data_IF_718376826391
#
_entry.id   IF_718376826391
#
_cell.length_a   1.000
_cell.length_b   1.000
_cell.length_c   1.000
_cell.angle_alpha   90.00
_cell.angle_beta   90.00
_cell.angle_gamma   90.00
#
_symmetry.space_group_name_H-M   'P 1'
#
loop_
_entity.id
_entity.type
_entity.pdbx_description
1 polymer ?
#
# COMPACT_ATOMS: atom_id res chain seq x y z
N UNK A 1 -42.23 48.06 -7.94
CA UNK A 1 -41.05 48.60 -7.07
C UNK A 1 -40.38 47.56 -6.70
N UNK A 2 -38.81 47.36 -7.59
CA UNK A 2 -37.79 47.53 -8.02
C UNK A 2 -36.87 48.03 -6.75
N UNK A 3 -35.38 48.11 -6.64
CA UNK A 3 -34.73 47.08 -8.11
C UNK A 3 -33.76 47.09 -7.48
N UNK A 4 -32.32 46.66 -8.61
CA UNK A 4 -30.96 46.72 -7.89
C UNK A 4 -30.51 45.29 -7.85
N UNK A 5 -30.68 44.77 -8.89
CA UNK A 5 -29.84 44.00 -9.08
C UNK A 5 -29.39 44.78 -10.41
N UNK A 6 -28.03 45.31 -10.84
CA UNK A 6 -27.27 45.57 -11.74
C UNK A 6 -26.06 45.32 -11.97
N UNK A 7 -25.46 45.08 -13.03
CA UNK A 7 -23.66 45.21 -13.89
C UNK A 7 -22.96 43.83 -12.47
N UNK A 8 -23.11 42.16 -13.62
CA UNK A 8 -23.25 42.31 -15.12
C UNK A 8 -21.69 42.72 -16.00
N UNK A 9 -21.03 42.48 -16.70
CA UNK A 9 -20.64 41.33 -17.53
C UNK A 9 -18.96 41.61 -18.12
N UNK A 10 -18.76 40.51 -18.87
CA UNK A 10 -18.81 39.41 -19.60
C UNK A 10 -17.81 38.80 -19.67
N UNK A 11 -17.98 37.00 -19.60
CA UNK A 11 -17.57 36.26 -20.78
C UNK A 11 -16.60 36.53 -21.55
N UNK A 12 -16.25 34.91 -21.91
CA UNK A 12 -15.56 34.02 -22.86
C UNK A 12 -13.65 34.39 -22.94
N UNK A 13 -13.39 33.27 -22.72
CA UNK A 13 -12.70 32.47 -23.73
C UNK A 13 -11.62 32.85 -24.53
N UNK A 14 -10.22 32.56 -24.74
CA UNK A 14 -9.35 32.10 -25.60
C UNK A 14 -7.85 31.29 -25.06
N UNK A 15 -7.71 30.16 -25.76
CA UNK A 15 -6.56 29.22 -26.09
C UNK A 15 -5.18 29.76 -25.65
N UNK A 16 -4.65 29.21 -24.79
CA UNK A 16 -2.78 27.96 -25.70
C UNK A 16 -2.62 27.77 -24.23
N UNK A 17 -2.11 26.34 -24.27
CA UNK A 17 -0.70 26.00 -24.22
C UNK A 17 -0.02 25.85 -22.87
N UNK A 18 0.63 24.60 -22.71
CA UNK A 18 1.94 24.61 -21.82
C UNK A 18 2.72 24.82 -20.17
N UNK A 19 2.39 23.97 -19.43
CA UNK A 19 3.89 23.43 -19.01
C UNK A 19 3.65 22.96 -17.70
N UNK A 20 4.37 21.75 -17.17
CA UNK A 20 4.65 21.27 -15.71
C UNK A 20 5.24 22.39 -14.64
N UNK A 21 4.71 22.51 -13.91
CA UNK A 21 4.96 23.02 -12.38
C UNK A 21 6.43 22.46 -11.81
N UNK A 22 7.42 23.46 -11.48
CA UNK A 22 8.65 22.96 -10.19
C UNK A 22 8.38 23.92 -9.50
N UNK A 23 8.71 23.49 -8.54
CA UNK A 23 8.47 23.43 -6.90
C UNK A 23 8.83 24.95 -6.18
N UNK A 24 8.49 25.99 -4.97
CA UNK A 24 9.18 27.32 -5.28
C UNK A 24 10.32 27.44 -4.27
N UNK A 25 11.35 29.09 -4.06
CA UNK A 25 12.11 28.82 -3.55
C UNK A 25 12.14 29.44 -2.39
N UNK A 26 13.32 29.32 -1.91
CA UNK A 26 13.97 29.61 -0.15
C UNK A 26 14.31 31.36 -0.02
N UNK A 27 13.59 31.64 0.73
CA UNK A 27 14.03 33.26 0.75
C UNK A 27 15.29 33.70 1.28
N UNK A 28 15.51 34.92 0.87
CA UNK A 28 16.59 36.04 1.07
C UNK A 28 16.07 36.39 2.26
N UNK A 29 17.15 36.94 3.41
CA UNK A 29 17.25 38.27 4.21
C UNK A 29 18.20 38.54 4.18
N UNK A 30 18.48 40.27 4.50
CA UNK A 30 19.79 41.14 4.25
C UNK A 30 19.68 41.99 5.14
N UNK A 31 20.84 42.75 5.45
CA UNK A 31 21.88 43.86 5.90
C UNK A 31 21.53 43.77 7.62
N UNK A 32 22.57 44.13 8.21
CA UNK A 32 23.22 45.39 7.99
C UNK A 32 24.33 45.49 8.86
N UNK A 33 25.58 46.24 8.49
CA UNK A 33 26.36 47.09 9.57
C UNK A 33 27.31 48.16 8.73
N UNK A 34 27.56 49.27 8.96
CA UNK A 34 28.42 50.34 8.18
C UNK A 34 29.65 50.56 8.88
N UNK A 35 30.29 51.36 8.80
CA UNK A 35 31.92 51.66 9.10
C UNK A 35 32.49 52.59 10.16
N UNK A 36 33.62 52.36 10.62
CA UNK A 36 34.21 53.38 11.21
C UNK A 36 35.08 54.18 10.39
N UNK A 37 34.95 55.49 10.77
CA UNK A 37 35.25 56.51 9.40
C UNK A 37 36.57 57.34 10.58
N UNK A 38 37.33 57.65 9.49
CA UNK A 38 38.63 58.59 10.05
C UNK A 38 38.78 59.88 8.67
N UNK A 39 38.40 60.92 8.80
CA UNK A 39 38.88 62.03 8.12
C UNK A 39 40.02 62.89 8.57
N UNK A 40 41.18 63.33 8.10
CA UNK A 40 41.05 64.13 6.75
C UNK A 40 42.23 64.40 6.13
N UNK A 41 42.17 65.21 5.02
CA UNK A 41 43.54 65.31 4.12
C UNK A 41 43.95 65.59 2.85
N UNK A 42 43.22 66.67 2.51
CA UNK A 42 43.87 67.10 1.19
C UNK A 42 44.55 67.20 0.47
N UNK A 43 44.59 66.36 -0.83
CA UNK A 43 45.50 66.66 -1.91
C UNK A 43 45.85 65.28 -3.24
N UNK A 44 45.78 66.41 -4.35
CA UNK A 44 46.11 65.58 -5.65
C UNK A 44 45.75 64.19 -6.25
N UNK A 45 45.02 63.86 -7.09
CA UNK A 45 45.86 62.93 -7.99
C UNK A 45 45.86 61.35 -7.94
N UNK A 46 45.41 61.41 -9.46
CA UNK A 46 45.49 59.92 -9.82
C UNK A 46 44.10 58.57 -9.61
N UNK A 47 43.84 58.02 -10.45
CA UNK A 47 43.10 56.43 -10.22
C UNK A 47 44.35 55.67 -10.23
N UNK A 48 44.17 54.72 -9.18
CA UNK A 48 44.82 53.44 -9.41
C UNK A 48 44.63 52.29 -9.78
N UNK A 49 45.22 51.62 -10.72
CA UNK A 49 45.22 50.24 -10.88
C UNK A 49 45.26 49.87 -9.33
N UNK A 50 44.53 48.82 -8.92
CA UNK A 50 45.28 47.96 -7.75
C UNK A 50 46.38 47.47 -7.68
N UNK A 51 46.95 47.47 -6.97
CA UNK A 51 48.89 46.47 -6.98
C UNK A 51 48.92 45.72 -6.81
N UNK A 52 50.26 45.49 -7.98
CA UNK A 52 50.51 43.71 -8.54
C UNK A 52 50.38 42.50 -7.44
N UNK A 53 50.66 43.18 -6.23
CA UNK A 53 50.78 41.81 -5.27
C UNK A 53 49.45 41.36 -4.57
N UNK A 54 48.25 42.88 -4.58
CA UNK A 54 46.92 41.81 -4.70
C UNK A 54 46.14 41.43 -5.92
N UNK A 55 46.89 42.01 -6.90
CA UNK A 55 46.02 41.43 -7.99
C UNK A 55 46.61 39.59 -7.96
N UNK A 56 47.58 39.04 -7.66
CA UNK A 56 48.09 37.90 -7.73
C UNK A 56 47.95 37.13 -6.43
N UNK A 57 47.38 37.77 -5.44
CA UNK A 57 47.05 37.06 -4.20
C UNK A 57 45.51 36.44 -4.93
N UNK A 58 44.50 37.91 -5.67
CA UNK A 58 43.04 37.23 -5.50
C UNK A 58 43.18 36.42 -6.95
N UNK A 59 44.38 36.17 -8.14
CA UNK A 59 44.04 35.32 -8.77
C UNK A 59 44.72 34.05 -8.16
N UNK A 60 45.86 33.83 -6.90
CA UNK A 60 45.67 32.76 -6.42
C UNK A 60 44.28 31.78 -5.98
N UNK A 61 43.26 32.75 -4.79
CA UNK A 61 41.70 32.41 -4.92
C UNK A 61 41.31 31.76 -6.06
N UNK A 62 40.93 32.24 -7.20
CA UNK A 62 40.13 32.25 -8.31
C UNK A 62 40.86 30.85 -9.41
N UNK A 63 42.32 30.71 -9.13
CA UNK A 63 42.92 29.49 -9.09
C UNK A 63 42.40 28.31 -8.51
N UNK A 64 42.59 28.48 -7.28
CA UNK A 64 42.02 27.37 -6.39
C UNK A 64 40.65 26.57 -6.25
N UNK A 65 39.61 28.07 -6.40
CA UNK A 65 38.29 27.86 -6.39
C UNK A 65 38.10 26.81 -7.93
N UNK A 66 38.55 27.50 -8.41
CA UNK A 66 38.53 26.73 -10.35
C UNK A 66 38.84 25.76 -10.24
N UNK A 67 39.74 24.94 -9.62
CA UNK A 67 40.45 23.97 -9.36
C UNK A 67 39.17 22.79 -8.37
N UNK A 68 38.77 23.28 -7.70
CA UNK A 68 37.92 22.77 -6.60
C UNK A 68 36.48 22.42 -7.58
N UNK A 69 35.96 23.36 -8.52
CA UNK A 69 35.17 23.21 -9.46
C UNK A 69 35.31 21.77 -10.39
N UNK A 70 36.43 22.16 -10.53
CA UNK A 70 37.15 20.96 -12.07
C UNK A 70 37.44 19.95 -11.39
N UNK A 71 37.37 19.32 -10.20
CA UNK A 71 37.61 18.34 -9.16
C UNK A 71 36.46 17.58 -9.45
N UNK A 72 34.91 18.07 -9.32
CA UNK A 72 33.58 17.84 -9.62
C UNK A 72 33.68 17.03 -10.95
N UNK A 73 34.32 16.87 -11.73
CA UNK A 73 34.64 16.59 -12.55
C UNK A 73 34.51 14.72 -12.92
N UNK A 74 35.44 14.23 -11.82
CA UNK A 74 35.40 13.14 -11.18
C UNK A 74 36.31 12.31 -12.10
N UNK A 75 37.12 11.02 -11.47
CA UNK A 75 38.21 10.51 -11.80
C UNK A 75 39.74 11.04 -11.33
N UNK A 76 40.62 9.98 -12.26
CA UNK A 76 41.95 9.87 -11.42
C UNK A 76 42.90 11.34 -11.95
N UNK A 77 41.64 12.22 -13.16
CA UNK A 77 42.39 13.36 -13.55
C UNK A 77 41.89 14.70 -12.27
N UNK A 78 41.09 14.42 -12.00
CA UNK A 78 40.74 15.59 -10.88
C UNK A 78 41.90 15.42 -9.94
N UNK A 79 42.43 14.78 -9.08
CA UNK A 79 43.10 14.38 -8.53
C UNK A 79 44.92 15.48 -8.85
N UNK A 80 45.25 15.25 -9.96
CA UNK A 80 46.16 15.46 -10.32
C UNK A 80 45.86 16.79 -10.93
N UNK A 81 44.98 17.60 -10.94
CA UNK A 81 44.34 18.68 -11.12
C UNK A 81 44.02 19.63 -10.02
N UNK A 82 43.98 19.09 -8.93
CA UNK A 82 43.92 19.68 -7.86
C UNK A 82 45.19 19.77 -6.94
N UNK A 83 46.31 18.77 -7.30
CA UNK A 83 47.41 19.23 -6.91
C UNK A 83 48.30 20.72 -7.47
N UNK A 84 48.11 20.08 -8.89
CA UNK A 84 49.14 21.51 -9.63
C UNK A 84 48.47 22.85 -9.34
N UNK A 85 46.91 23.01 -8.92
CA UNK A 85 46.12 24.05 -8.45
C UNK A 85 46.47 24.63 -7.01
N UNK A 86 46.67 23.44 -6.15
CA UNK A 86 46.95 23.68 -4.77
C UNK A 86 48.42 24.43 -4.91
N UNK A 87 49.53 23.57 -5.55
CA UNK A 87 50.75 24.17 -5.30
C UNK A 87 50.60 25.29 -6.15
N UNK A 88 50.07 25.44 -7.39
CA UNK A 88 50.16 27.26 -8.04
C UNK A 88 49.73 27.84 -7.03
N UNK A 89 48.20 27.92 -6.29
CA UNK A 89 47.53 28.56 -5.31
C UNK A 89 48.24 28.73 -4.70
N UNK A 90 48.67 28.06 -4.11
CA UNK A 90 49.22 28.15 -2.43
C UNK A 90 51.41 29.01 -2.62
N UNK A 91 51.59 29.00 -4.35
CA UNK A 91 52.62 29.53 -4.57
C UNK A 91 52.99 30.93 -4.88
N UNK A 92 51.28 31.47 -5.49
CA UNK A 92 51.04 32.68 -5.60
C UNK A 92 50.77 33.31 -4.07
N UNK A 93 49.96 32.59 -3.28
CA UNK A 93 50.02 33.64 -1.64
C UNK A 93 51.19 33.45 -1.25
N UNK A 94 51.82 32.45 -1.69
CA UNK A 94 53.34 32.96 -0.80
C UNK A 94 54.34 33.94 -1.28
N UNK A 95 54.31 33.94 -2.91
CA UNK A 95 54.76 34.95 -3.60
C UNK A 95 54.29 36.37 -3.39
N UNK A 96 53.27 36.43 -3.40
CA UNK A 96 52.42 37.99 -3.06
C UNK A 96 52.46 38.68 -1.62
N UNK A 97 52.17 37.51 -0.51
CA UNK A 97 53.32 37.78 0.69
C UNK A 97 54.23 38.32 0.77
N UNK A 98 55.38 37.46 0.25
CA UNK A 98 56.36 37.71 -0.01
C UNK A 98 56.82 39.30 -1.00
N UNK A 99 56.06 40.04 -1.63
CA UNK A 99 56.14 40.88 -2.42
C UNK A 99 55.60 41.99 -1.78
N UNK A 100 54.79 41.73 -0.69
CA UNK A 100 54.59 43.03 0.45
C UNK A 100 55.40 43.14 1.42
N UNK A 101 57.02 42.38 1.62
CA UNK A 101 57.60 42.88 2.55
C UNK A 101 58.14 42.23 3.78
N UNK A 102 57.04 41.84 4.54
CA UNK A 102 56.66 41.44 5.92
C UNK A 102 55.73 39.47 5.55
N UNK A 103 56.41 38.63 5.62
CA UNK A 103 55.97 37.68 5.75
C UNK A 103 54.91 37.22 6.90
N UNK A 104 53.59 37.79 6.57
CA UNK A 104 52.88 37.19 8.29
C UNK A 104 52.60 35.59 8.85
N UNK A 105 53.81 35.27 8.85
CA UNK A 105 53.60 34.13 9.28
C UNK A 105 52.04 32.70 9.72
N UNK A 106 51.39 33.44 10.63
CA UNK A 106 50.00 32.92 11.26
C UNK A 106 48.78 33.27 9.86
N UNK A 107 48.96 34.50 9.42
CA UNK A 107 48.68 34.71 7.63
C UNK A 107 48.55 33.40 7.09
N UNK A 108 49.74 33.43 6.79
CA UNK A 108 50.11 32.86 5.67
C UNK A 108 49.30 30.81 6.23
N UNK A 109 49.48 30.52 7.66
CA UNK A 109 49.14 29.19 7.54
C UNK A 109 48.16 28.81 8.08
N UNK A 110 46.86 30.03 8.41
CA UNK A 110 45.62 30.00 8.22
C UNK A 110 45.75 30.12 6.45
N UNK A 111 45.67 30.61 5.89
CA UNK A 111 45.42 30.60 4.19
C UNK A 111 45.74 29.31 3.66
N UNK A 112 46.77 28.49 4.14
CA UNK A 112 47.13 27.08 3.63
C UNK A 112 45.96 26.04 4.28
N UNK A 113 45.53 26.73 5.60
CA UNK A 113 44.88 25.58 5.95
C UNK A 113 43.10 25.71 5.56
N UNK A 114 42.97 26.50 5.59
CA UNK A 114 41.46 27.39 4.85
C UNK A 114 41.31 26.38 3.48
N UNK A 115 42.59 26.82 2.57
CA UNK A 115 43.02 26.35 1.15
C UNK A 115 42.81 24.67 0.87
N UNK A 116 43.42 24.38 1.97
CA UNK A 116 43.57 22.33 2.16
C UNK A 116 42.01 22.17 2.40
N UNK A 117 41.47 22.58 3.65
CA UNK A 117 40.01 22.11 3.95
C UNK A 117 38.98 22.27 2.76
N UNK A 118 39.18 23.61 1.92
CA UNK A 118 38.36 23.96 0.63
C UNK A 118 38.19 22.76 -0.34
N UNK A 119 39.96 22.58 -0.61
CA UNK A 119 40.33 21.28 -1.61
C UNK A 119 39.68 20.08 -1.42
N UNK A 120 39.91 19.40 0.09
CA UNK A 120 39.68 18.26 0.46
C UNK A 120 37.88 18.07 0.62
N UNK A 121 37.83 18.67 1.71
CA UNK A 121 36.21 18.66 2.02
C UNK A 121 34.91 17.90 0.54
N UNK A 122 35.19 18.46 -0.67
CA UNK A 122 34.57 17.60 -1.63
C UNK A 122 34.94 15.97 -2.14
N UNK A 123 36.01 15.81 -1.74
CA UNK A 123 36.51 14.56 -1.47
C UNK A 123 36.26 13.92 -0.43
N UNK A 124 36.04 14.18 0.41
CA UNK A 124 35.72 13.26 1.81
C UNK A 124 34.22 13.43 1.56
N UNK A 125 33.32 13.96 1.28
CA UNK A 125 31.99 13.63 1.13
C UNK A 125 31.86 12.58 -0.47
N UNK A 126 32.62 12.53 -1.11
CA UNK A 126 32.59 11.41 -2.63
C UNK A 126 33.29 10.21 -1.54
N UNK A 127 34.49 9.84 -0.95
CA UNK A 127 34.55 8.53 -0.77
C UNK A 127 33.89 8.30 0.79
N UNK A 128 32.80 8.51 0.78
CA UNK A 128 31.73 8.36 2.08
C UNK A 128 30.65 7.92 1.37
N UNK A 129 30.13 8.45 0.04
CA UNK A 129 29.66 8.16 -0.55
C UNK A 129 29.83 7.51 -1.89
N UNK A 130 28.91 5.44 -1.51
CA UNK A 130 29.44 4.63 -2.60
C UNK A 130 28.81 4.86 -4.04
N UNK A 131 30.19 4.75 -4.63
CA UNK A 131 29.41 5.07 -6.17
C UNK A 131 29.43 4.48 -7.15
N UNK A 132 28.52 3.09 -6.77
CA UNK A 132 27.94 1.67 -7.39
C UNK A 132 26.58 2.19 -8.02
N UNK A 133 26.44 1.27 -8.92
CA UNK A 133 25.22 1.48 -10.05
C UNK A 133 24.03 0.79 -8.65
N UNK A 134 23.28 1.64 -8.84
CA UNK A 134 22.20 0.88 -7.08
C UNK A 134 21.33 -0.67 -7.57
N UNK A 135 21.57 -1.91 -7.10
CA UNK A 135 20.53 -2.64 -7.23
C UNK A 135 19.51 -2.41 -6.95
N UNK A 136 18.11 -3.03 -7.56
CA UNK A 136 17.37 -2.05 -7.57
C UNK A 136 15.82 -3.36 -7.50
N UNK A 137 15.36 -3.91 -7.05
CA UNK A 137 13.98 -4.68 -7.06
C UNK A 137 12.49 -3.65 -7.53
N UNK A 138 12.31 -4.85 -8.61
CA UNK A 138 11.29 -4.28 -9.26
C UNK A 138 10.18 -4.73 -9.84
N UNK A 139 9.15 -4.73 -10.56
CA UNK A 139 8.44 -5.60 -11.43
C UNK A 139 7.98 -6.43 -10.70
N UNK A 140 7.14 -6.24 -9.30
CA UNK A 140 6.55 -6.76 -8.28
C UNK A 140 5.25 -7.38 -8.82
N UNK A 141 5.19 -8.63 -9.49
CA UNK A 141 3.80 -9.46 -10.33
C UNK A 141 2.92 -10.33 -10.06
N UNK A 142 2.09 -10.43 -9.41
CA UNK A 142 1.31 -12.12 -8.76
C UNK A 142 0.51 -12.32 -9.93
N UNK A 143 0.44 -13.84 -10.05
CA UNK A 143 0.13 -14.67 -10.97
C UNK A 143 -1.25 -15.37 -10.30
N UNK A 144 -2.40 -14.93 -10.61
CA UNK A 144 -3.52 -14.98 -9.97
C UNK A 144 -4.16 -16.54 -10.33
N UNK A 145 -3.78 -17.12 -11.10
CA UNK A 145 -3.76 -18.65 -11.68
C UNK A 145 -3.42 -19.61 -11.02
N UNK A 146 -1.77 -19.41 -10.34
CA UNK A 146 -0.67 -19.86 -9.67
C UNK A 146 -0.39 -19.92 -8.09
N UNK A 147 -1.15 -18.37 -7.91
CA UNK A 147 -0.07 -18.12 -6.89
C UNK A 147 1.33 -18.03 -6.92
N UNK A 148 1.80 -17.59 -7.95
CA UNK A 148 3.15 -17.16 -7.93
C UNK A 148 3.45 -15.78 -8.10
N UNK A 149 3.90 -15.23 -7.21
CA UNK A 149 4.21 -14.02 -6.57
C UNK A 149 6.25 -13.86 -7.60
N UNK A 150 6.17 -12.89 -8.23
CA UNK A 150 7.78 -12.97 -9.37
C UNK A 150 7.94 -11.27 -9.89
N UNK A 151 9.13 -11.23 -9.61
CA UNK A 151 9.80 -9.63 -9.45
C UNK A 151 11.15 -10.11 -10.00
N UNK A 152 12.16 -8.87 -10.64
CA UNK A 152 13.11 -8.76 -11.22
C UNK A 152 14.12 -7.47 -9.94
N UNK A 153 15.37 -8.81 -9.88
CA UNK A 153 16.39 -7.98 -9.32
C UNK A 153 16.95 -7.42 -10.75
N UNK A 154 17.88 -6.10 -10.50
CA UNK A 154 18.55 -5.30 -11.42
C UNK A 154 19.74 -4.57 -10.91
N UNK A 155 21.08 -4.90 -11.62
CA UNK A 155 22.10 -4.29 -11.16
C UNK A 155 23.63 -5.05 -11.58
N UNK A 156 24.48 -4.62 -11.42
CA UNK A 156 25.88 -4.79 -12.21
C UNK A 156 26.37 -5.82 -11.28
N UNK A 157 26.04 -6.80 -10.43
CA UNK A 157 26.25 -7.36 -9.65
C UNK A 157 26.53 -9.02 -10.80
N UNK A 158 27.52 -9.99 -9.94
CA UNK A 158 27.13 -11.31 -10.77
C UNK A 158 26.23 -12.15 -10.27
N UNK A 159 25.72 -12.18 -9.34
CA UNK A 159 24.68 -13.01 -8.12
C UNK A 159 24.59 -12.30 -7.32
N UNK A 160 23.04 -12.59 -7.18
CA UNK A 160 22.09 -11.96 -5.90
C UNK A 160 21.74 -12.99 -4.65
N UNK A 161 21.82 -12.62 -4.11
CA UNK A 161 20.88 -13.32 -2.71
C UNK A 161 19.71 -12.34 -2.54
N UNK A 162 18.34 -12.79 -1.95
CA UNK A 162 16.92 -12.36 -2.03
C UNK A 162 16.46 -13.37 -0.69
N UNK A 163 15.66 -12.70 0.13
CA UNK A 163 15.05 -12.74 1.51
C UNK A 163 13.25 -12.34 1.19
N UNK A 164 12.42 -12.86 1.45
CA UNK A 164 11.01 -12.11 2.01
C UNK A 164 11.03 -12.42 2.87
N UNK A 165 10.87 -11.04 4.17
CA UNK A 165 10.18 -10.60 5.07
C UNK A 165 8.75 -10.59 5.16
N UNK A 166 8.17 -11.48 6.57
CA UNK A 166 6.48 -11.36 7.35
C UNK A 166 6.91 -10.76 8.73
N UNK A 167 6.70 -9.12 8.30
CA UNK A 167 6.63 -8.22 9.77
C UNK A 167 8.44 -8.53 10.21
N UNK A 168 8.69 -8.51 9.62
CA UNK A 168 10.70 -8.86 10.05
C UNK A 168 11.80 -9.89 10.12
N UNK A 169 10.94 -11.07 9.96
CA UNK A 169 11.19 -12.39 10.22
C UNK A 169 11.12 -12.85 8.55
N UNK A 170 12.29 -13.46 7.92
CA UNK A 170 13.05 -14.08 6.93
C UNK A 170 11.62 -15.07 7.04
N UNK A 171 10.80 -15.38 6.11
CA UNK A 171 10.24 -16.44 6.05
C UNK A 171 10.60 -18.01 4.56
N UNK A 172 11.27 -16.91 3.73
CA UNK A 172 11.46 -17.39 2.59
C UNK A 172 13.30 -17.07 2.00
N UNK A 173 14.28 -17.57 1.32
CA UNK A 173 15.42 -16.71 0.86
C UNK A 173 15.51 -18.00 -0.29
N UNK A 174 16.11 -17.29 -1.24
CA UNK A 174 16.96 -18.00 -2.47
C UNK A 174 18.20 -16.98 -3.36
N UNK A 175 18.49 -17.76 -4.15
CA UNK A 175 19.87 -16.94 -4.83
C UNK A 175 20.19 -17.41 -6.52
N UNK A 176 20.94 -16.14 -6.93
CA UNK A 176 20.75 -16.51 -8.47
C UNK A 176 22.18 -15.90 -9.30
N UNK A 177 22.41 -16.46 -10.10
CA UNK A 177 23.44 -15.45 -11.06
C UNK A 177 22.80 -14.61 -11.76
N UNK A 178 23.08 -13.28 -11.89
CA UNK A 178 22.57 -12.10 -12.72
C UNK A 178 23.39 -11.86 -14.14
N UNK A 179 22.63 -12.16 -15.00
CA UNK A 179 22.51 -12.10 -16.30
C UNK A 179 22.01 -10.76 -17.18
N UNK A 180 23.03 -10.23 -18.21
CA UNK A 180 22.32 -9.09 -18.54
C UNK A 180 21.80 -7.90 -17.70
N UNK A 181 22.51 -7.68 -16.52
CA UNK A 181 22.52 -7.09 -15.39
C UNK A 181 20.96 -7.15 -14.89
N UNK A 182 20.61 -8.40 -15.16
CA UNK A 182 18.77 -8.94 -14.40
C UNK A 182 19.02 -10.31 -13.99
N UNK A 183 18.01 -10.93 -13.02
CA UNK A 183 17.48 -11.73 -12.46
C UNK A 183 16.28 -11.48 -12.49
N UNK A 184 15.31 -12.82 -12.89
CA UNK A 184 13.64 -13.13 -12.52
C UNK A 184 13.36 -14.08 -11.43
N UNK A 185 12.71 -13.74 -10.29
CA UNK A 185 12.34 -14.86 -9.35
C UNK A 185 11.17 -15.25 -9.30
N UNK A 186 10.83 -16.27 -9.15
CA UNK A 186 9.31 -16.92 -8.60
C UNK A 186 9.15 -17.67 -7.39
N UNK A 187 8.11 -17.33 -6.27
CA UNK A 187 8.20 -17.79 -5.24
C UNK A 187 6.67 -18.08 -5.37
N UNK A 188 6.09 -19.27 -4.57
CA UNK A 188 4.55 -19.11 -4.22
C UNK A 188 4.12 -18.99 -3.04
N UNK A 189 2.75 -18.00 -3.05
CA UNK A 189 2.44 -17.49 -2.17
C UNK A 189 2.86 -18.70 -0.78
N UNK A 190 2.37 -19.79 -0.77
CA UNK A 190 2.58 -20.73 -0.04
C UNK A 190 3.59 -20.65 0.90
N UNK A 191 4.85 -20.37 0.19
CA UNK A 191 6.36 -20.30 0.65
C UNK A 191 6.49 -19.44 1.59
N UNK A 192 5.63 -18.16 1.21
CA UNK A 192 5.89 -16.82 2.42
C UNK A 192 4.87 -16.92 3.02
N UNK A 193 4.10 -17.03 3.00
CA UNK A 193 2.43 -16.49 3.44
C UNK A 193 2.32 -16.77 5.00
N UNK A 194 2.50 -15.58 5.72
CA UNK A 194 2.31 -15.69 7.25
C UNK A 194 0.63 -15.16 8.28
N UNK A 195 -0.11 -14.70 6.78
CA UNK A 195 -1.12 -13.86 7.42
C UNK A 195 -1.88 -12.75 6.48
N UNK A 196 -2.90 -12.36 6.43
CA UNK A 196 -3.56 -11.17 5.36
C UNK A 196 -2.33 -10.08 6.10
N UNK A 197 -1.65 -9.34 4.20
CA UNK A 197 -1.40 -8.20 4.32
C UNK A 197 -1.97 -6.82 4.74
N UNK A 198 -3.34 -7.35 4.96
CA UNK A 198 -4.34 -5.82 5.26
C UNK A 198 -5.75 -6.31 6.21
N UNK A 199 -5.67 -5.51 7.44
CA UNK A 199 -7.23 -6.32 8.02
C UNK A 199 -8.62 -5.42 7.52
N UNK A 200 -9.69 -6.07 8.23
CA UNK A 200 -11.07 -5.48 7.15
C UNK A 200 -10.88 -3.97 7.25
N UNK A 201 -10.44 -3.02 7.89
CA UNK A 201 -10.51 -1.77 7.41
C UNK A 201 -9.25 -1.10 6.15
N UNK A 202 -8.74 -2.24 5.86
CA UNK A 202 -8.02 -1.67 4.63
C UNK A 202 -6.86 -1.11 5.19
N UNK A 203 -6.43 -0.86 6.45
CA UNK A 203 -4.82 -0.91 6.95
C UNK A 203 -4.18 -2.32 7.23
N UNK A 204 -2.95 -2.00 6.83
CA UNK A 204 -1.80 -3.06 6.52
C UNK A 204 -1.98 -3.97 7.98
N UNK A 205 -1.42 -5.70 8.33
CA UNK A 205 -1.81 -5.99 8.80
C UNK A 205 -0.48 -6.83 9.38
N UNK A 206 0.32 -7.06 8.30
CA UNK A 206 1.65 -7.95 7.69
C UNK A 206 2.22 -6.89 6.75
N UNK A 207 3.51 -6.81 7.26
CA UNK A 207 4.43 -6.11 6.15
C UNK A 207 5.15 -7.49 5.31
N UNK A 208 5.12 -7.54 4.41
CA UNK A 208 5.45 -7.98 3.69
C UNK A 208 7.02 -7.26 2.25
N UNK A 209 8.28 -7.54 2.83
CA UNK A 209 8.99 -6.95 2.17
C UNK A 209 9.87 -7.99 1.26
N UNK A 210 10.47 -7.84 -0.06
CA UNK A 210 11.36 -8.02 -0.57
C UNK A 210 13.11 -7.47 -0.10
N UNK A 211 13.61 -8.29 0.24
CA UNK A 211 15.24 -7.66 0.41
C UNK A 211 15.98 -8.81 -0.54
N UNK A 212 17.24 -7.80 -0.90
CA UNK A 212 18.53 -9.02 -1.56
C UNK A 212 19.61 -7.79 -1.42
N UNK A 213 20.85 -9.09 -1.63
CA UNK A 213 22.13 -8.30 -1.17
C UNK A 213 22.70 -8.84 -2.80
N UNK A 214 23.51 -8.01 -3.08
CA UNK A 214 24.54 -8.12 -4.26
C UNK A 214 25.71 -8.98 -4.35
N UNK A 215 26.51 -9.54 -4.89
CA UNK A 215 27.76 -10.09 -4.61
C UNK A 215 28.90 -9.15 -4.43
N UNK A 216 28.40 -7.71 -4.61
CA UNK A 216 29.58 -7.00 -4.76
C UNK A 216 29.34 -5.81 -3.37
N UNK A 217 28.16 -6.32 -2.42
CA UNK A 217 27.83 -5.27 -1.39
C UNK A 217 26.43 -4.66 -1.38
N UNK A 218 25.82 -4.27 -2.51
CA UNK A 218 24.92 -3.75 -2.43
C UNK A 218 23.79 -4.06 -2.39
N UNK A 219 22.88 -3.34 -1.81
CA UNK A 219 21.14 -4.11 -1.13
C UNK A 219 20.06 -3.02 -1.59
N UNK A 220 19.30 -3.35 -1.77
CA UNK A 220 18.02 -3.11 -2.16
C UNK A 220 16.55 -3.66 -1.46
N UNK A 221 15.73 -3.41 -1.32
CA UNK A 221 14.37 -3.70 -1.06
C UNK A 221 13.09 -2.50 -1.47
N UNK A 222 12.04 -3.67 -1.65
CA UNK A 222 10.72 -3.32 -2.23
C UNK A 222 9.32 -3.91 -1.18
N UNK A 223 8.25 -3.13 -0.39
CA UNK A 223 7.53 -3.92 -0.20
C UNK A 223 6.62 -4.43 -1.25
N UNK A 224 5.77 -5.90 -0.76
CA UNK A 224 4.99 -6.51 -1.68
C UNK A 224 3.75 -5.95 -1.40
N UNK A 225 3.22 -5.50 -2.47
CA UNK A 225 1.90 -4.66 -2.77
C UNK A 225 0.71 -5.67 -1.57
N UNK A 226 0.55 -4.73 -0.35
CA UNK A 226 -0.82 -5.48 0.69
C UNK A 226 -1.94 -6.03 0.42
N UNK A 227 -2.37 -5.67 -0.82
CA UNK A 227 -3.08 -6.59 -1.73
C UNK A 227 -3.16 -7.68 -2.43
N UNK A 228 -2.03 -8.21 -2.51
CA UNK A 228 -1.24 -9.63 -3.44
C UNK A 228 -1.51 -10.34 -2.15
N UNK A 229 -1.02 -10.47 -0.59
CA UNK A 229 -0.80 -11.17 0.38
C UNK A 229 -1.96 -10.87 1.31
N UNK A 230 -3.33 -10.60 0.55
CA UNK A 230 -4.48 -10.66 1.24
C UNK A 230 -5.19 -11.25 0.97
N UNK A 231 -5.54 -12.66 1.19
CA UNK A 231 -5.82 -14.41 1.05
C UNK A 231 -6.36 -15.20 1.71
N UNK A 232 -6.94 -14.68 2.78
CA UNK A 232 -7.34 -15.59 3.88
C UNK A 232 -8.88 -15.19 3.89
N UNK A 233 -10.34 -15.42 3.46
CA UNK A 233 -11.41 -15.17 4.67
C UNK A 233 -11.44 -15.81 5.69
N UNK A 234 -11.32 -14.91 6.61
CA UNK A 234 -11.96 -14.85 8.37
C UNK A 234 -13.23 -14.66 8.62
N UNK A 235 -13.82 -14.21 8.16
CA UNK A 235 -15.36 -13.58 8.49
C UNK A 235 -16.44 -14.09 7.51
N UNK A 236 -17.79 -14.36 7.98
CA UNK A 236 -18.72 -14.30 7.07
C UNK A 236 -19.61 -13.75 7.86
N UNK A 237 -21.28 -13.25 7.23
CA UNK A 237 -21.96 -12.69 7.81
C UNK A 237 -23.37 -13.62 6.68
N UNK A 238 -24.56 -13.79 7.64
CA UNK A 238 -25.58 -14.64 6.77
C UNK A 238 -27.05 -13.57 6.97
N UNK A 239 -27.34 -13.64 6.04
CA UNK A 239 -28.74 -13.16 5.71
C UNK A 239 -29.72 -13.88 5.46
N UNK A 240 -30.74 -14.02 6.40
CA UNK A 240 -32.25 -14.59 5.80
C UNK A 240 -33.48 -14.04 6.02
N UNK A 241 -34.57 -14.30 5.39
CA UNK A 241 -35.46 -13.85 4.83
C UNK A 241 -36.73 -14.83 4.71
N UNK A 242 -38.14 -14.76 5.70
CA UNK A 242 -39.14 -15.37 5.10
C UNK A 242 -40.01 -15.39 4.26
N UNK A 243 -39.64 -16.84 3.69
CA UNK A 243 -40.88 -17.14 2.43
C UNK A 243 -42.21 -17.82 2.50
N UNK A 244 -42.73 -17.22 1.78
CA UNK A 244 -44.50 -17.36 1.82
C UNK A 244 -45.14 -18.57 0.57
N UNK A 245 -46.14 -19.19 0.73
CA UNK A 245 -47.04 -20.10 -0.50
C UNK A 245 -47.23 -18.46 -1.38
N UNK A 246 -47.32 -18.56 -2.71
CA UNK A 246 -47.60 -17.16 -3.59
C UNK A 246 -48.99 -17.40 -3.35
N UNK A 247 -49.85 -17.99 -3.57
CA UNK A 247 -51.11 -18.32 -3.22
C UNK A 247 -52.00 -17.73 -2.21
N UNK A 248 -50.99 -18.30 -0.84
CA UNK A 248 -51.86 -18.05 0.92
C UNK A 248 -50.74 -17.66 1.55
N UNK A 249 -50.79 -16.29 1.65
CA UNK A 249 -49.51 -15.41 2.69
C UNK A 249 -49.97 -15.82 4.15
N UNK A 250 -50.70 -16.70 4.49
CA UNK A 250 -50.65 -17.14 5.91
C UNK A 250 -49.85 -18.46 6.15
N UNK A 251 -49.41 -18.93 4.88
CA UNK A 251 -48.50 -20.22 4.94
C UNK A 251 -46.87 -19.50 4.58
N UNK A 252 -46.13 -20.25 5.88
CA UNK A 252 -44.92 -20.54 5.17
C UNK A 252 -44.56 -21.51 4.42
N UNK A 253 -43.61 -20.99 3.75
CA UNK A 253 -43.26 -22.29 3.15
C UNK A 253 -41.29 -22.88 3.40
N UNK A 254 -40.52 -21.53 3.80
CA UNK A 254 -39.54 -21.65 4.24
C UNK A 254 -38.44 -19.78 4.27
N UNK A 255 -36.68 -20.35 4.41
CA UNK A 255 -36.65 -19.07 4.32
C UNK A 255 -35.59 -18.78 3.07
N UNK A 256 -35.15 -17.56 2.14
CA UNK A 256 -33.89 -17.85 1.73
C UNK A 256 -32.82 -17.75 2.47
N UNK A 257 -32.03 -18.22 2.01
CA UNK A 257 -30.37 -17.74 2.58
C UNK A 257 -29.27 -16.55 1.87
N UNK A 258 -28.84 -15.65 1.89
CA UNK A 258 -27.53 -15.38 1.32
C UNK A 258 -25.77 -15.48 2.16
N UNK A 259 -25.28 -15.33 1.82
CA UNK A 259 -23.84 -15.28 2.72
C UNK A 259 -23.19 -14.06 2.05
N UNK A 260 -22.34 -13.73 2.58
CA UNK A 260 -21.18 -12.88 2.68
C UNK A 260 -19.75 -13.21 3.21
N UNK A 261 -18.52 -13.68 2.29
CA UNK A 261 -17.12 -13.73 2.80
C UNK A 261 -16.23 -13.00 2.39
N UNK A 262 -15.33 -13.01 3.12
CA UNK A 262 -14.08 -12.27 3.61
C UNK A 262 -13.88 -11.20 4.79
N UNK A 263 -13.31 -10.59 4.78
CA UNK A 263 -12.65 -9.74 6.02
C UNK A 263 -14.21 -8.53 6.50
N UNK A 264 -14.89 -8.77 7.71
CA UNK A 264 -15.69 -7.98 8.19
C UNK A 264 -15.57 -7.40 9.74
N UNK A 265 -16.16 -5.85 9.68
CA UNK A 265 -15.50 -5.00 10.74
C UNK A 265 -16.16 -6.36 12.03
N UNK A 266 -15.98 -6.26 13.61
CA UNK A 266 -15.99 -6.40 14.63
C UNK A 266 -17.29 -6.02 15.22
N UNK A 267 -17.54 -4.49 14.86
CA UNK A 267 -19.26 -4.34 15.12
C UNK A 267 -19.98 -4.99 14.08
N UNK A 268 -19.84 -6.08 12.69
CA UNK A 268 -20.84 -6.05 12.08
C UNK A 268 -21.13 -7.58 12.08
N UNK A 269 -22.54 -7.45 12.58
CA UNK A 269 -23.34 -8.21 13.38
C UNK A 269 -24.97 -8.54 12.87
N UNK A 270 -25.68 -9.87 13.20
CA UNK A 270 -26.63 -9.91 12.94
C UNK A 270 -27.92 -9.07 13.21
N UNK A 271 -28.69 -8.67 12.59
CA UNK A 271 -29.83 -7.72 12.83
C UNK A 271 -31.25 -8.62 12.67
N UNK A 272 -32.07 -8.00 13.85
CA UNK A 272 -33.71 -8.82 13.97
C UNK A 272 -34.44 -8.58 12.94
N UNK A 273 -35.09 -9.47 12.06
CA UNK A 273 -35.58 -9.57 11.15
C UNK A 273 -34.65 -10.47 9.95
N UNK A 274 -33.74 -10.82 10.37
CA UNK A 274 -33.00 -11.91 9.55
C UNK A 274 -32.06 -11.02 8.56
N UNK A 275 -31.59 -9.52 9.25
CA UNK A 275 -31.06 -8.25 8.24
C UNK A 275 -29.06 -9.08 8.68
N UNK A 276 -28.52 -8.11 8.61
CA UNK A 276 -26.66 -8.16 9.11
C UNK A 276 -26.18 -6.84 8.76
N UNK A 277 -25.74 -6.15 9.40
CA UNK A 277 -25.36 -4.81 9.90
C UNK A 277 -24.06 -4.21 8.99
N UNK A 278 -23.73 -5.14 8.13
CA UNK A 278 -22.42 -4.67 7.28
C UNK A 278 -22.49 -3.65 6.12
N UNK A 279 -22.13 -2.53 6.62
CA UNK A 279 -21.50 -1.29 5.54
C UNK A 279 -20.84 -1.24 4.38
N UNK A 280 -20.09 -1.99 4.25
CA UNK A 280 -18.46 -1.81 3.58
C UNK A 280 -18.29 -3.52 3.02
N UNK A 281 -18.42 -3.82 1.89
CA UNK A 281 -17.97 -5.59 1.55
C UNK A 281 -16.56 -5.49 1.21
N UNK A 282 -15.53 -6.23 2.11
CA UNK A 282 -14.20 -6.86 1.53
C UNK A 282 -14.85 -8.45 1.48
N UNK A 283 -14.99 -8.41 -0.28
CA UNK A 283 -15.63 -10.02 -0.59
C UNK A 283 -13.55 -10.27 -1.03
N UNK A 284 -13.05 -11.19 -0.59
CA UNK A 284 -11.87 -12.19 -0.76
C UNK A 284 -11.67 -12.77 -1.94
N UNK A 285 -10.73 -12.46 -3.28
CA UNK A 285 -10.28 -12.87 -3.94
C UNK A 285 -9.42 -13.41 -3.63
N UNK A 286 -9.26 -15.09 -3.65
CA UNK A 286 -9.04 -16.51 -3.02
C UNK A 286 -9.50 -17.48 -3.12
N UNK A 287 -8.96 -18.70 -3.22
CA UNK A 287 -9.07 -19.66 -2.86
C UNK A 287 -9.26 -20.74 -1.65
N UNK A 288 -10.91 -20.84 -1.35
CA UNK A 288 -11.16 -21.56 0.04
C UNK A 288 -12.74 -22.14 -0.40
N UNK A 289 -13.19 -23.16 0.70
CA UNK A 289 -13.60 -23.87 0.82
C UNK A 289 -14.85 -23.17 2.31
N UNK A 290 -16.42 -23.42 1.71
CA UNK A 290 -16.91 -23.21 2.59
C UNK A 290 -18.62 -23.99 2.51
N UNK A 291 -18.51 -24.51 4.13
CA UNK A 291 -19.41 -24.87 4.83
C UNK A 291 -20.66 -24.50 5.51
N UNK A 292 -22.06 -24.41 5.26
CA UNK A 292 -23.04 -23.94 5.79
C UNK A 292 -23.77 -24.56 6.63
N UNK A 293 -24.37 -24.43 7.47
CA UNK A 293 -24.97 -25.28 8.17
C UNK A 293 -26.52 -24.43 9.26
N UNK A 294 -27.65 -25.38 9.30
CA UNK A 294 -28.49 -24.51 10.46
C UNK A 294 -29.28 -25.65 11.74
N UNK A 295 -28.97 -25.38 12.59
CA UNK A 295 -29.38 -25.83 13.99
C UNK A 295 -30.24 -25.26 14.58
N UNK A 296 -30.94 -25.65 15.63
CA UNK A 296 -32.12 -25.15 16.25
C UNK A 296 -33.32 -26.49 17.12
N UNK A 297 -34.08 -26.61 17.07
CA UNK A 297 -35.62 -26.74 17.37
C UNK A 297 -36.27 -28.33 16.76
N UNK A 298 -35.12 -28.57 15.77
CA UNK A 298 -35.86 -29.35 14.59
C UNK A 298 -34.69 -30.21 14.07
N UNK A 299 -34.35 -30.51 12.93
CA UNK A 299 -33.05 -31.40 12.52
C UNK A 299 -32.34 -30.45 11.67
N UNK A 300 -30.81 -30.74 12.03
CA UNK A 300 -29.87 -29.77 11.59
C UNK A 300 -29.58 -29.99 10.24
N UNK A 301 -30.00 -28.93 9.52
CA UNK A 301 -29.62 -28.63 7.39
C UNK A 301 -28.01 -28.43 7.27
N UNK A 302 -27.51 -28.88 6.29
CA UNK A 302 -26.41 -27.79 5.45
C UNK A 302 -26.34 -28.29 4.21
N UNK A 303 -25.85 -26.87 3.34
CA UNK A 303 -25.35 -26.63 2.54
C UNK A 303 -24.47 -27.79 1.57
N UNK A 304 -24.46 -28.14 0.68
CA UNK A 304 -23.54 -29.06 -0.10
C UNK A 304 -22.20 -27.79 -0.08
N UNK A 305 -21.03 -28.61 0.15
CA UNK A 305 -19.14 -28.04 0.35
C UNK A 305 -19.56 -26.66 -1.12
N UNK A 306 -19.31 -25.66 -0.57
CA UNK A 306 -18.67 -24.64 -1.51
C UNK A 306 -17.45 -24.32 -1.70
N UNK A 307 -17.11 -24.62 -3.03
CA UNK A 307 -15.93 -24.51 -3.59
C UNK A 307 -15.92 -23.00 -4.13
N UNK A 308 -14.94 -21.92 -3.60
CA UNK A 308 -14.09 -20.27 -4.13
C UNK A 308 -13.07 -20.86 -4.95
N UNK A 309 -12.81 -20.12 -6.41
CA UNK A 309 -11.81 -20.04 -6.64
C UNK A 309 -11.76 -18.70 -7.00
N UNK A 310 -10.42 -17.77 -7.05
CA UNK A 310 -10.62 -16.19 -6.96
C UNK A 310 -12.15 -15.73 -6.25
N UNK A 311 -12.72 -14.96 -7.36
CA UNK A 311 -14.17 -14.34 -7.04
C UNK A 311 -15.47 -15.32 -7.26
N UNK A 312 -15.64 -16.45 -7.30
CA UNK A 312 -16.62 -17.35 -8.23
C UNK A 312 -16.89 -18.42 -6.81
N UNK A 313 -17.63 -18.25 -6.13
CA UNK A 313 -18.48 -19.82 -5.64
C UNK A 313 -19.15 -20.64 -6.39
N UNK A 314 -18.85 -22.07 -6.32
CA UNK A 314 -19.37 -23.14 -6.77
C UNK A 314 -19.82 -24.40 -5.93
N UNK A 315 -20.92 -25.23 -6.39
CA UNK A 315 -21.59 -26.27 -5.49
C UNK A 315 -22.35 -27.13 -6.39
N UNK A 316 -22.58 -28.35 -5.93
CA UNK A 316 -23.52 -29.37 -6.46
C UNK A 316 -24.54 -29.28 -5.47
N UNK A 317 -25.56 -29.07 -5.24
CA UNK A 317 -26.47 -28.59 -4.58
C UNK A 317 -27.52 -30.18 -4.10
N UNK A 318 -27.94 -30.54 -3.02
CA UNK A 318 -28.32 -31.73 -2.52
C UNK A 318 -29.57 -32.25 -3.46
N UNK A 319 -30.48 -30.87 -3.88
CA UNK A 319 -31.74 -31.13 -4.84
C UNK A 319 -31.59 -31.69 -5.93
N UNK A 320 -30.06 -31.27 -6.93
CA UNK A 320 -29.40 -31.57 -8.06
C UNK A 320 -29.00 -30.07 -8.54
N UNK A 321 -28.36 -30.51 -9.90
CA UNK A 321 -27.92 -28.84 -10.61
C UNK A 321 -26.48 -28.70 -10.15
N UNK A 322 -26.36 -27.52 -10.04
CA UNK A 322 -24.73 -26.54 -9.99
C UNK A 322 -25.61 -25.42 -9.49
N UNK A 323 -24.96 -24.98 -8.16
CA UNK A 323 -25.02 -23.53 -7.30
C UNK A 323 -23.60 -22.97 -7.81
N UNK A 324 -24.32 -21.71 -8.05
CA UNK A 324 -23.03 -20.38 -8.37
C UNK A 324 -23.44 -19.57 -7.64
N UNK A 325 -22.08 -18.72 -7.71
CA UNK A 325 -22.55 -16.87 -7.17
C UNK A 325 -21.29 -16.23 -7.33
N UNK A 326 -21.18 -15.02 -7.33
CA UNK A 326 -20.09 -14.46 -7.09
C UNK A 326 -19.72 -13.98 -5.71
N UNK A 327 -18.79 -14.38 -5.01
CA UNK A 327 -18.10 -13.45 -4.04
C UNK A 327 -17.58 -12.21 -3.86
N UNK A 328 -18.19 -11.15 -5.01
CA UNK A 328 -17.89 -9.87 -4.43
C UNK A 328 -18.38 -9.46 -4.07
N UNK A 329 -20.15 -9.97 -3.25
CA UNK A 329 -20.83 -10.02 -2.08
C UNK A 329 -21.55 -10.47 -2.02
N UNK A 330 -23.06 -10.44 -1.48
CA UNK A 330 -23.80 -11.44 -0.83
C UNK A 330 -24.42 -12.13 -2.02
N UNK A 331 -24.33 -13.86 -1.91
CA UNK A 331 -24.85 -14.65 -2.72
C UNK A 331 -26.15 -15.58 -2.25
N UNK A 332 -26.62 -15.93 -2.94
CA UNK A 332 -28.01 -16.92 -2.00
C UNK A 332 -27.34 -18.02 -2.31
N UNK A 333 -27.52 -19.13 -1.05
CA UNK A 333 -27.18 -20.49 -1.27
C UNK A 333 -28.45 -20.94 -1.85
N UNK A 334 -28.18 -22.38 -2.32
CA UNK A 334 -29.83 -23.27 -2.75
C UNK A 334 -30.62 -23.80 -1.79
N UNK A 335 -30.04 -24.40 -0.93
CA UNK A 335 -31.20 -24.65 0.30
C UNK A 335 -31.84 -26.06 -0.07
N UNK A 336 -32.93 -26.21 -0.28
CA UNK A 336 -33.55 -27.71 -0.55
C UNK A 336 -34.74 -27.84 -1.67
N UNK A 337 -35.34 -25.89 -1.79
CA UNK A 337 -36.27 -26.25 -2.71
C UNK A 337 -35.83 -24.56 -3.45
N UNK A 338 -36.94 -25.06 -4.31
CA UNK A 338 -37.16 -23.60 -5.45
C UNK A 338 -38.50 -23.04 -5.69
N UNK A 339 -38.82 -21.76 -5.52
CA UNK A 339 -40.20 -21.52 -5.92
C UNK A 339 -40.55 -21.05 -7.21
N UNK A 340 -41.88 -20.79 -7.54
CA UNK A 340 -42.09 -21.28 -8.79
C UNK A 340 -41.70 -19.87 -9.67
N UNK A 341 -40.79 -19.14 -8.92
CA UNK A 341 -40.28 -17.77 -10.16
C UNK A 341 -39.12 -18.14 -9.58
N UNK A 342 -38.37 -19.54 -9.78
CA UNK A 342 -36.97 -19.79 -9.25
C UNK A 342 -36.11 -19.18 -8.66
N UNK A 343 -36.71 -18.88 -7.34
CA UNK A 343 -35.91 -18.60 -5.86
C UNK A 343 -35.48 -19.35 -5.52
N UNK A 344 -34.39 -19.77 -4.68
CA UNK A 344 -33.96 -20.89 -3.71
C UNK A 344 -34.26 -20.52 -2.68
N UNK A 345 -34.63 -21.64 -1.67
CA UNK A 345 -35.09 -21.35 -0.53
C UNK A 345 -34.17 -23.08 0.52
N UNK A 346 -34.56 -22.59 1.62
CA UNK A 346 -34.28 -23.88 2.46
C UNK A 346 -36.06 -24.00 3.08
N UNK A 347 -36.19 -25.03 2.70
CA UNK A 347 -37.44 -25.72 3.12
C UNK A 347 -38.25 -25.82 4.54
N UNK A 348 -39.06 -25.68 4.96
CA UNK A 348 -39.27 -25.50 6.69
C UNK A 348 -39.15 -26.78 6.87
N UNK A 349 -39.61 -27.93 6.14
CA UNK A 349 -39.61 -29.49 6.70
C UNK A 349 -38.28 -29.76 7.12
N UNK A 350 -37.07 -29.23 6.41
CA UNK A 350 -35.55 -30.00 6.49
C UNK A 350 -34.99 -29.18 7.44
N UNK A 351 -35.77 -28.06 8.55
CA UNK A 351 -35.40 -27.74 9.40
C UNK A 351 -35.49 -27.23 10.71
N UNK A 352 -37.15 -26.73 10.14
CA UNK A 352 -37.82 -26.06 11.48
C UNK A 352 -38.67 -27.24 12.02
N UNK A 353 -38.46 -27.55 13.51
CA UNK A 353 -39.47 -28.10 14.89
C UNK A 353 -40.52 -27.95 15.59
N UNK A 354 -40.40 -26.05 15.15
CA UNK A 354 -41.30 -25.20 16.23
C UNK A 354 -40.72 -23.89 16.28
N UNK A 355 -41.61 -23.19 17.22
CA UNK A 355 -40.85 -22.02 17.65
C UNK A 355 -39.45 -22.02 18.17
N UNK A 356 -38.45 -21.10 17.93
CA UNK A 356 -37.21 -21.08 19.36
C UNK A 356 -36.04 -20.47 18.28
N UNK A 357 -35.25 -20.45 19.18
CA UNK A 357 -33.70 -19.61 18.53
C UNK A 357 -32.84 -21.07 17.37
N UNK A 358 -32.77 -20.24 16.27
CA UNK A 358 -31.97 -20.95 15.41
C UNK A 358 -30.74 -20.66 14.87
N UNK A 359 -29.72 -21.38 14.69
CA UNK A 359 -28.36 -20.83 14.85
C UNK A 359 -27.90 -21.32 13.10
N UNK A 360 -27.36 -20.12 12.58
CA UNK A 360 -26.35 -20.55 11.25
C UNK A 360 -25.58 -20.25 11.62
N UNK A 361 -24.66 -21.23 10.85
CA UNK A 361 -23.43 -21.28 11.23
C UNK A 361 -22.43 -21.35 9.91
N UNK A 362 -21.24 -20.41 9.81
CA UNK A 362 -20.64 -20.79 8.33
C UNK A 362 -19.22 -20.90 8.84
N UNK A 363 -18.82 -22.18 8.32
CA UNK A 363 -17.15 -22.53 8.42
C UNK A 363 -16.55 -22.47 7.00
N UNK A 364 -15.36 -21.36 7.31
CA UNK A 364 -14.62 -21.18 6.11
C UNK A 364 -13.20 -21.83 6.42
N UNK A 365 -12.60 -22.84 5.16
CA UNK A 365 -11.43 -23.16 5.47
C UNK A 365 -10.53 -22.80 4.43
N UNK A 366 -9.75 -21.49 4.62
CA UNK A 366 -8.71 -21.00 3.54
C UNK A 366 -7.54 -22.29 2.45
N UNK A 367 -6.78 -21.91 1.50
CA UNK A 367 -6.09 -22.45 0.92
C UNK A 367 -4.58 -22.47 1.29
N UNK A 368 -4.81 -20.99 1.73
CA UNK A 368 -3.13 -20.57 1.94
C UNK A 368 -3.48 -20.31 3.81
N UNK A 369 -2.53 -20.27 4.22
CA UNK A 369 -2.10 -20.10 6.17
C UNK A 369 -2.54 -21.51 6.10
N UNK A 370 -2.74 -21.72 7.56
CA UNK A 370 -1.90 -22.25 8.29
C UNK A 370 -3.57 -23.66 8.37
N UNK A 371 -4.64 -23.36 7.08
CA UNK A 371 -5.71 -23.86 6.92
C UNK A 371 -6.32 -23.84 8.49
N UNK A 372 -6.92 -22.52 9.01
CA UNK A 372 -7.19 -22.95 10.35
C UNK A 372 -8.87 -22.47 9.44
N UNK A 373 -10.25 -23.70 11.08
CA UNK A 373 -11.36 -23.27 10.31
C UNK A 373 -11.64 -21.91 10.86
N UNK A 374 -12.39 -20.93 10.52
CA UNK A 374 -12.97 -19.45 10.40
C UNK A 374 -13.96 -19.46 10.72
N UNK A 375 -14.72 -19.88 11.94
CA UNK A 375 -16.12 -20.58 11.87
C UNK A 375 -16.76 -18.39 12.58
N UNK A 376 -18.43 -18.78 11.68
CA UNK A 376 -19.14 -17.23 11.74
C UNK A 376 -20.65 -17.93 12.36
N UNK A 377 -20.98 -17.30 13.57
CA UNK A 377 -22.55 -17.79 14.21
C UNK A 377 -23.16 -17.12 14.39
N UNK A 378 -24.59 -17.06 13.70
CA UNK A 378 -25.82 -16.21 13.96
C UNK A 378 -27.14 -16.75 14.17
N UNK A 379 -27.65 -16.47 15.29
CA UNK A 379 -29.31 -16.91 15.22
C UNK A 379 -30.58 -16.13 15.41
N UNK A 380 -31.34 -16.53 15.42
CA UNK A 380 -32.80 -15.81 15.46
C UNK A 380 -33.85 -16.91 15.58
N UNK A 381 -34.48 -16.21 16.55
CA UNK A 381 -35.94 -16.38 16.81
C UNK A 381 -36.76 -16.81 15.71
N UNK A 382 -37.15 -17.83 15.62
CA UNK A 382 -38.08 -18.25 14.44
C UNK A 382 -38.98 -18.83 13.96
N UNK A 383 -39.93 -18.51 14.18
CA UNK A 383 -41.38 -19.03 14.21
C UNK A 383 -42.51 -19.24 12.51
N UNK A 384 -41.90 -20.35 11.98
CA UNK A 384 -42.61 -20.40 10.48
C UNK A 384 -44.23 -21.45 10.67
N UNK A 385 -44.60 -21.06 11.99
CA UNK A 385 -46.20 -21.44 12.10
C UNK A 385 -46.78 -21.08 11.03
N UNK A 386 -47.47 -21.87 10.12
CA UNK A 386 -48.48 -21.57 9.34
C UNK A 386 -49.55 -20.77 9.91
N UNK A 387 -50.34 -20.18 9.60
CA UNK A 387 -51.74 -19.66 9.79
C UNK A 387 -52.70 -20.77 9.41
N UNK A 388 -54.22 -20.87 10.19
CA UNK A 388 -54.84 -21.82 9.65
C UNK A 388 -56.08 -20.67 9.57
N UNK A 389 -57.40 -20.85 8.79
CA UNK A 389 -58.43 -20.14 9.40
C UNK A 389 -59.50 -21.22 8.78
N UNK A 390 -60.77 -20.96 9.13
CA UNK A 390 -61.79 -21.72 9.13
C UNK A 390 -62.90 -21.46 7.84
N UNK A 391 -63.98 -22.38 7.00
CA UNK A 391 -64.88 -22.06 6.00
C UNK A 391 -65.21 -20.77 6.38
N UNK A 392 -65.42 -19.71 7.32
CA UNK A 392 -65.64 -18.45 7.68
C UNK A 392 -64.51 -17.66 7.51
N UNK A 393 -63.02 -17.84 7.11
CA UNK A 393 -62.05 -17.21 7.06
C UNK A 393 -61.33 -15.92 8.65
N UNK A 394 -62.17 -16.68 9.34
CA UNK A 394 -61.45 -16.60 10.84
C UNK A 394 -60.48 -17.27 10.77
N UNK A 395 -59.06 -17.09 11.71
CA UNK A 395 -58.19 -17.51 12.67
C UNK A 395 -58.33 -18.53 13.19
N UNK A 396 -57.77 -19.85 12.89
CA UNK A 396 -58.34 -20.62 14.13
C UNK A 396 -56.66 -21.52 14.40
N UNK A 397 -55.40 -20.54 14.02
CA UNK A 397 -54.07 -21.19 14.58
C UNK A 397 -54.02 -19.64 13.90
N UNK A 398 -53.03 -19.18 15.05
CA UNK A 398 -52.46 -18.04 14.87
C UNK A 398 -50.76 -17.80 13.83
N UNK A 399 -51.27 -16.98 12.86
CA UNK A 399 -49.64 -17.11 11.82
C UNK A 399 -48.34 -16.49 12.98
N UNK A 400 -47.37 -17.36 12.97
CA UNK A 400 -46.31 -16.77 13.29
C UNK A 400 -45.87 -15.70 12.87
N UNK A 401 -44.31 -15.51 13.76
CA UNK A 401 -43.92 -13.55 13.56
C UNK A 401 -42.99 -14.45 12.41
N UNK A 402 -42.54 -15.28 11.92
CA UNK A 402 -41.33 -15.49 10.55
C UNK A 402 -39.62 -15.28 10.96
N UNK A 403 -39.37 -14.52 10.24
CA UNK A 403 -37.88 -14.19 11.48
C UNK A 403 -37.95 -13.41 12.61
N UNK A 404 -37.94 -13.67 13.70
CA UNK A 404 -37.54 -12.57 14.66
C UNK A 404 -36.52 -11.61 15.40
N UNK A 405 -36.12 -11.86 16.42
CA UNK A 405 -35.56 -10.88 17.15
C UNK A 405 -33.75 -11.99 17.31
N UNK A 406 -32.63 -11.49 17.26
CA UNK A 406 -31.36 -11.96 17.44
C UNK A 406 -31.61 -12.65 18.75
N UNK A 407 -30.90 -14.21 18.73
CA UNK A 407 -30.53 -14.97 19.70
C UNK A 407 -29.47 -15.41 19.88
#
# INVERSE_FOLDING_TARGET
MGGLLDKANATKDTDADEKAAEPEPVVVASTSADPPAHKSGSGSSTAGSPDTATKINLAGWVIILLGAILSLQGGAWGFAVVAVVLVAGIGAIVQADRMRGSVNKPKLYGSVIVALLIATTPYAAVMLVPTNASMAISEVELDEETDELSFKVRGTMSSVDVSIEADGVEMWSSSGDVSNDMKKFKVSLSEFFAGNGENYAGNEAVEYVIKGEGSNGQTGEINIPSRFTTREAQNAGVRIAELHDSNDAEEYVGITMEILVGLLGPNEDAENGGGFSAVGLRPMNADYEVQVSVSGEGESWSESLISVNGDMATWAPQSGGSGSGSTAGWFGLTGSGTDNAGVFYLDKSEFYGGQGCYTFTVDITNTLGDQTVFTSEYSWDIDLTSGERDDNNNPTTSKGEGVGATC
#
